data_IF_250444694902
#
_entry.id   IF_250444694902
#
_cell.length_a   1.000
_cell.length_b   1.000
_cell.length_c   1.000
_cell.angle_alpha   90.00
_cell.angle_beta   90.00
_cell.angle_gamma   90.00
#
_symmetry.space_group_name_H-M   'P 1'
#
loop_
_entity.id
_entity.type
_entity.pdbx_description
1 polymer ?
#
# COMPACT_ATOMS: atom_id res chain seq x y z
N UNK A 1 13.89 4.93 -4.35
CA UNK A 1 13.04 3.47 -3.56
C UNK A 1 12.89 2.70 -4.61
N UNK A 2 12.98 1.36 -4.19
CA UNK A 2 12.70 0.30 -5.09
C UNK A 2 12.13 -0.70 -4.64
N UNK A 3 11.25 -1.32 -5.34
CA UNK A 3 10.59 -2.41 -4.37
C UNK A 3 10.53 -3.51 -5.78
N UNK A 4 10.88 -4.80 -5.20
CA UNK A 4 10.72 -5.96 -6.01
C UNK A 4 10.71 -6.97 -5.27
N UNK A 5 10.01 -7.92 -6.36
CA UNK A 5 9.06 -9.07 -5.27
C UNK A 5 8.80 -10.15 -6.05
N UNK A 6 9.37 -11.20 -5.43
CA UNK A 6 9.71 -12.78 -6.03
C UNK A 6 8.94 -13.68 -5.50
N UNK A 7 8.59 -14.54 -6.41
CA UNK A 7 7.70 -15.88 -5.39
C UNK A 7 6.40 -15.64 -5.96
N UNK A 8 6.12 -14.43 -7.25
CA UNK A 8 4.73 -14.25 -7.88
C UNK A 8 4.69 -14.50 -9.12
N UNK A 9 3.51 -15.31 -10.05
CA UNK A 9 3.45 -15.09 -11.48
C UNK A 9 2.36 -14.39 -11.93
N UNK A 10 2.68 -14.22 -13.41
CA UNK A 10 1.51 -13.65 -14.12
C UNK A 10 0.09 -14.17 -13.60
N UNK A 11 -0.95 -13.67 -13.40
CA UNK A 11 -2.14 -14.00 -13.29
C UNK A 11 -2.45 -14.39 -12.00
N UNK A 12 -1.75 -14.49 -10.83
CA UNK A 12 -1.95 -14.61 -9.66
C UNK A 12 -2.72 -13.36 -9.11
N UNK A 13 -3.80 -13.65 -7.94
CA UNK A 13 -4.75 -12.54 -7.61
C UNK A 13 -3.54 -11.64 -6.54
N UNK A 14 -3.62 -10.72 -6.33
CA UNK A 14 -3.05 -9.44 -5.29
C UNK A 14 -3.72 -8.51 -4.52
N UNK A 15 -4.26 -9.21 -3.20
CA UNK A 15 -4.54 -8.05 -2.62
C UNK A 15 -4.02 -7.44 -1.95
N UNK A 16 -4.66 -6.06 -1.82
CA UNK A 16 -3.69 -5.25 -0.93
C UNK A 16 -4.37 -4.76 0.43
N UNK A 17 -3.99 -3.96 1.54
CA UNK A 17 -3.99 -3.65 2.52
C UNK A 17 -3.02 -2.60 2.95
N UNK A 18 -3.57 -1.39 2.99
CA UNK A 18 -3.18 -0.17 3.81
C UNK A 18 -4.09 -0.01 4.83
N UNK A 19 -3.22 0.20 6.03
CA UNK A 19 -3.42 0.07 7.45
C UNK A 19 -2.87 1.38 7.95
N UNK A 20 -3.81 2.50 8.55
CA UNK A 20 -3.19 3.70 9.37
C UNK A 20 -3.54 2.61 10.64
N UNK A 21 -2.11 2.89 11.70
CA UNK A 21 -1.69 2.95 13.19
C UNK A 21 -2.00 3.39 13.95
N UNK A 22 -2.67 3.71 14.83
CA UNK A 22 -2.20 4.80 16.23
C UNK A 22 -1.22 4.31 17.11
N UNK A 23 -0.39 4.98 17.67
CA UNK A 23 0.58 4.48 19.17
C UNK A 23 -0.11 5.32 19.92
N UNK A 24 -0.76 4.15 20.82
CA UNK A 24 -0.99 4.54 22.10
C UNK A 24 -0.18 4.52 23.38
N UNK A 25 0.08 5.75 23.77
CA UNK A 25 1.09 6.06 24.93
C UNK A 25 0.63 5.60 26.36
N UNK A 26 -0.28 5.36 26.89
CA UNK A 26 -0.99 4.36 27.68
C UNK A 26 0.13 3.06 28.15
N UNK A 27 -0.61 2.68 26.37
CA UNK A 27 -0.13 0.90 26.55
C UNK A 27 1.55 0.53 25.56
N UNK A 28 1.92 1.71 25.45
CA UNK A 28 3.57 1.97 24.20
C UNK A 28 2.56 0.69 23.97
N UNK A 29 1.86 0.76 22.73
CA UNK A 29 1.23 -0.56 21.30
C UNK A 29 0.58 0.68 20.62
N UNK A 30 0.93 -0.34 19.35
CA UNK A 30 0.07 0.14 17.85
C UNK A 30 -1.23 -0.32 17.86
N UNK A 31 -1.90 0.53 17.97
CA UNK A 31 -3.49 0.13 17.80
C UNK A 31 -4.19 0.57 16.32
N UNK A 32 -5.12 -0.50 15.80
CA UNK A 32 -5.27 -0.03 14.58
C UNK A 32 -5.99 1.30 14.65
N UNK A 33 -6.47 2.22 13.59
CA UNK A 33 -7.63 3.40 13.17
C UNK A 33 -8.19 3.34 12.24
N UNK A 34 -9.25 3.97 12.30
CA UNK A 34 -10.71 3.76 11.35
C UNK A 34 -10.11 3.63 9.98
N UNK A 35 -9.02 4.37 9.60
CA UNK A 35 -8.90 4.44 8.30
C UNK A 35 -7.59 3.17 7.67
N UNK A 36 -8.00 2.58 7.04
CA UNK A 36 -7.93 1.32 6.23
C UNK A 36 -8.37 1.16 4.71
N UNK A 37 -7.65 0.76 3.85
CA UNK A 37 -8.14 1.07 2.59
C UNK A 37 -7.75 -0.61 2.04
N UNK A 38 -8.45 -1.53 1.50
CA UNK A 38 -7.93 -2.62 1.02
C UNK A 38 -8.80 -3.05 -0.33
N UNK A 39 -8.07 -4.24 -0.98
CA UNK A 39 -8.76 -5.21 -2.37
C UNK A 39 -7.97 -6.05 -2.76
N UNK A 40 -9.29 -6.99 -2.81
CA UNK A 40 -8.95 -8.40 -2.98
C UNK A 40 -8.01 -8.53 -4.42
N UNK A 41 -8.30 -8.22 -4.73
CA UNK A 41 -7.30 -7.63 -6.43
C UNK A 41 -6.53 -6.64 -6.91
N UNK A 42 -5.81 -6.23 -6.46
CA UNK A 42 -5.32 -4.38 -6.66
C UNK A 42 -5.27 -4.28 -8.39
N UNK A 43 -4.53 -5.28 -9.24
CA UNK A 43 -4.24 -5.54 -10.50
C UNK A 43 -4.97 -4.91 -11.44
N UNK A 44 -6.10 -5.31 -11.65
CA UNK A 44 -7.46 -3.81 -12.63
C UNK A 44 -7.07 -2.74 -12.41
N UNK A 45 -6.45 -2.13 -10.62
CA UNK A 45 -7.26 -1.17 -10.13
C UNK A 45 -5.81 -0.71 -9.73
N UNK A 46 -4.82 -1.01 -9.83
CA UNK A 46 -3.52 -0.16 -9.85
C UNK A 46 -2.90 1.37 -10.25
N UNK A 47 -3.30 1.44 -11.28
CA UNK A 47 -3.70 2.66 -12.22
C UNK A 47 -4.87 3.58 -12.08
N UNK A 48 -6.21 3.14 -10.99
CA UNK A 48 -7.22 3.96 -11.43
C UNK A 48 -6.71 5.04 -10.37
N UNK A 49 -7.13 6.02 -11.34
CA UNK A 49 -7.04 7.67 -10.67
C UNK A 49 -8.02 7.80 -9.33
N UNK A 50 -9.22 7.19 -9.64
CA UNK A 50 -10.05 7.33 -8.47
C UNK A 50 -9.61 6.55 -7.05
N UNK A 51 -9.11 6.08 -7.06
CA UNK A 51 -8.42 4.55 -5.84
C UNK A 51 -7.36 5.67 -4.91
N UNK A 52 -7.73 5.44 -3.70
CA UNK A 52 -7.00 6.07 -2.30
C UNK A 52 -5.39 5.50 -2.56
N UNK A 53 -4.59 4.51 -3.29
CA UNK A 53 -3.38 4.03 -3.31
C UNK A 53 -2.96 4.87 -4.66
N UNK A 54 -3.56 5.04 -5.47
CA UNK A 54 -3.10 6.17 -6.62
C UNK A 54 -2.77 7.66 -6.36
N UNK A 55 -2.96 8.12 -5.47
CA UNK A 55 -2.24 8.98 -4.87
C UNK A 55 -1.15 9.11 -3.82
N UNK A 56 -1.42 7.65 -3.35
CA UNK A 56 -0.20 7.39 -2.12
C UNK A 56 0.64 6.57 -2.62
N UNK A 57 0.70 6.04 -3.75
CA UNK A 57 1.59 4.58 -4.55
C UNK A 57 1.62 4.83 -5.49
N UNK A 58 0.40 4.68 -6.48
CA UNK A 58 0.67 4.39 -7.74
C UNK A 58 1.85 5.45 -8.56
N UNK A 59 1.01 7.12 -8.47
CA UNK A 59 0.82 8.30 -9.23
C UNK A 59 2.98 8.40 -8.94
N UNK A 60 3.71 7.80 -8.01
CA UNK A 60 5.10 7.97 -7.48
C UNK A 60 5.69 6.64 -8.07
N UNK A 61 5.36 5.78 -9.14
CA UNK A 61 6.21 4.94 -9.55
C UNK A 61 6.56 6.02 -10.94
N UNK A 62 8.24 5.52 -11.34
CA UNK A 62 8.80 6.38 -12.15
C UNK A 62 8.97 5.69 -13.15
N UNK A 63 8.58 4.39 -13.37
CA UNK A 63 9.04 3.38 -14.18
C UNK A 63 7.22 2.54 -14.54
N UNK A 64 7.01 3.53 -15.42
CA UNK A 64 5.11 2.86 -15.32
C UNK A 64 5.30 2.30 -16.33
N UNK A 65 5.84 2.65 -17.82
CA UNK A 65 6.00 1.95 -19.01
C UNK A 65 6.33 0.31 -18.76
N UNK A 66 6.60 0.35 -18.05
CA UNK A 66 7.64 -1.33 -17.45
C UNK A 66 6.58 -2.07 -16.49
N UNK A 67 5.51 -1.27 -15.75
CA UNK A 67 4.70 -1.97 -14.99
C UNK A 67 3.49 -2.22 -15.33
N UNK A 68 2.90 -1.02 -15.92
CA UNK A 68 1.56 -0.81 -16.28
C UNK A 68 1.05 -2.16 -16.39
N UNK A 69 1.50 -3.28 -17.91
CA UNK A 69 0.71 -3.62 -18.25
C UNK A 69 1.40 -5.18 -17.46
N UNK A 70 2.31 -5.28 -16.44
CA UNK A 70 2.40 -6.46 -15.17
C UNK A 70 1.78 -6.57 -14.18
N UNK A 71 1.33 -5.56 -13.82
CA UNK A 71 0.97 -4.96 -12.34
C UNK A 71 2.31 -5.36 -11.80
N UNK A 72 2.17 -5.86 -10.28
CA UNK A 72 3.30 -6.43 -9.37
C UNK A 72 3.20 -7.98 -8.96
N UNK A 73 2.49 -8.48 -10.43
CA UNK A 73 2.60 -10.01 -10.15
C UNK A 73 3.79 -10.51 -10.97
N UNK A 74 4.66 -10.15 -11.42
CA UNK A 74 5.83 -10.39 -12.23
C UNK A 74 6.73 -10.53 -11.53
N UNK A 75 7.43 -11.87 -11.47
CA UNK A 75 8.32 -12.36 -10.56
C UNK A 75 9.84 -11.59 -11.05
N UNK A 76 10.10 -11.01 -9.61
CA UNK A 76 11.04 -10.17 -9.79
C UNK A 76 11.13 -8.63 -10.39
N UNK A 77 10.22 -8.29 -11.08
CA UNK A 77 9.81 -7.10 -11.78
C UNK A 77 10.37 -5.72 -10.58
N UNK A 78 10.88 -4.85 -11.18
CA UNK A 78 11.72 -3.81 -10.51
C UNK A 78 10.40 -2.46 -10.85
N UNK A 79 10.02 -1.95 -9.12
CA UNK A 79 9.52 -0.81 -9.34
C UNK A 79 9.90 0.15 -8.56
N UNK A 80 10.19 1.49 -9.63
CA UNK A 80 10.86 2.35 -9.00
C UNK A 80 10.01 3.58 -8.70
N UNK A 81 10.43 3.77 -7.42
CA UNK A 81 9.43 5.33 -7.08
C UNK A 81 10.08 6.52 -6.86
N UNK A 82 9.79 7.45 -6.77
CA UNK A 82 10.04 8.65 -6.60
C UNK A 82 10.38 9.15 -5.04
N UNK A 83 10.96 10.09 -4.08
CA UNK A 83 10.79 10.39 -3.01
C UNK A 83 9.60 11.31 -2.88
N UNK A 84 8.86 10.96 -2.35
CA UNK A 84 7.58 12.09 -2.07
C UNK A 84 6.92 11.92 -0.53
N UNK A 85 6.74 12.76 -0.23
CA UNK A 85 5.68 12.88 1.04
C UNK A 85 4.19 12.34 1.07
N UNK A 86 3.42 11.86 1.69
CA UNK A 86 2.67 11.20 2.21
C UNK A 86 1.30 12.62 2.52
N UNK A 87 0.25 13.31 1.74
CA UNK A 87 -0.63 14.00 2.54
C UNK A 87 -1.52 13.34 2.29
N UNK A 88 -2.08 13.63 3.48
CA UNK A 88 -3.45 12.89 3.75
C UNK A 88 -4.41 14.19 3.42
N UNK A 89 -4.68 14.29 2.09
CA UNK A 89 -5.58 15.59 1.78
C UNK A 89 -6.98 14.92 1.98
N UNK A 90 -7.43 15.23 2.34
CA UNK A 90 -9.01 15.51 1.94
C UNK A 90 -10.10 14.85 2.47
N UNK A 91 -10.76 14.88 1.33
CA UNK A 91 -12.58 14.06 2.15
C UNK A 91 -12.30 12.72 2.73
N UNK A 92 -11.25 12.13 3.77
CA UNK A 92 -11.28 11.34 5.00
C UNK A 92 -13.02 11.65 5.30
N UNK A 93 -14.10 11.94 4.93
CA UNK A 93 -15.22 11.95 5.24
C UNK A 93 -15.04 13.08 7.04
N UNK A 94 -15.39 12.62 8.07
CA UNK A 94 -15.44 13.53 9.18
C UNK A 94 -14.19 12.54 9.81
N UNK A 95 -13.24 12.18 9.33
CA UNK A 95 -11.41 11.41 10.72
C UNK A 95 -10.87 13.03 11.32
N UNK A 96 -11.98 12.72 12.96
CA UNK A 96 -11.42 14.13 12.86
C UNK A 96 -9.92 14.44 13.02
N UNK A 97 -9.26 13.50 14.07
CA UNK A 97 -7.76 13.54 14.01
C UNK A 97 -6.65 12.48 13.73
N UNK A 98 -6.00 12.97 12.79
CA UNK A 98 -5.03 12.21 12.41
C UNK A 98 -3.41 12.62 12.56
N UNK A 99 -3.60 13.65 13.68
CA UNK A 99 -2.29 14.42 14.10
C UNK A 99 -1.75 13.53 14.95
N UNK A 100 -0.54 13.64 15.29
CA UNK A 100 0.50 12.84 15.98
C UNK A 100 1.46 11.56 15.36
N UNK A 101 1.66 10.50 16.08
CA UNK A 101 2.71 9.62 15.92
C UNK A 101 2.10 8.30 14.82
N UNK A 102 2.30 7.92 13.85
CA UNK A 102 1.70 6.62 12.86
C UNK A 102 2.29 6.19 12.36
N UNK A 103 2.10 5.12 12.20
CA UNK A 103 2.61 3.90 11.39
C UNK A 103 1.29 3.53 10.52
N UNK A 104 2.01 3.71 8.92
CA UNK A 104 1.34 3.07 7.80
C UNK A 104 1.94 1.11 7.33
N UNK A 105 1.07 0.53 7.43
CA UNK A 105 0.90 -0.84 6.78
C UNK A 105 0.51 -1.18 5.58
N UNK A 106 1.37 -1.81 5.10
CA UNK A 106 1.21 -1.97 3.67
C UNK A 106 1.63 -3.18 3.06
N UNK A 107 0.42 -4.24 3.26
CA UNK A 107 0.57 -5.69 2.55
C UNK A 107 0.44 -5.82 1.02
N UNK A 108 1.26 -6.37 0.52
CA UNK A 108 0.94 -7.27 -0.41
C UNK A 108 0.76 -8.64 -0.23
N UNK A 109 -0.13 -9.47 -0.72
CA UNK A 109 0.04 -10.96 -0.43
C UNK A 109 -0.28 -12.04 -1.80
N UNK A 110 -0.02 -12.58 -2.54
CA UNK A 110 -0.64 -13.14 -3.79
C UNK A 110 -1.36 -14.76 -3.67
N UNK A 111 -1.93 -15.11 -4.37
CA UNK A 111 -3.44 -16.20 -4.59
C UNK A 111 -2.87 -16.73 -5.87
N UNK A 112 -2.30 -17.52 -5.88
CA UNK A 112 -2.50 -18.69 -7.21
C UNK A 112 -3.93 -18.71 -7.87
N UNK A 113 -4.19 -19.58 -9.15
CA UNK A 113 -5.01 -19.37 -9.92
C UNK A 113 -6.27 -20.86 -8.68
N UNK A 114 -5.42 -21.40 -7.62
CA UNK A 114 -6.68 -22.06 -6.68
C UNK A 114 -7.19 -21.41 -5.82
N UNK A 115 -6.55 -19.97 -5.52
CA UNK A 115 -6.56 -19.06 -4.41
C UNK A 115 -6.26 -19.96 -3.33
N UNK A 116 -4.77 -20.09 -3.65
CA UNK A 116 -3.66 -20.76 -2.50
C UNK A 116 -3.04 -19.67 -2.15
N UNK A 117 -2.22 -19.38 -0.91
CA UNK A 117 -1.55 -18.25 -0.78
C UNK A 117 -0.31 -18.64 -1.10
N UNK A 118 0.34 -17.72 -1.96
CA UNK A 118 2.03 -17.87 -2.13
C UNK A 118 2.75 -17.98 -0.97
N UNK A 119 3.69 -18.29 -1.11
CA UNK A 119 4.48 -18.46 0.74
C UNK A 119 5.28 -17.32 1.25
N UNK A 120 5.36 -16.41 0.00
CA UNK A 120 5.77 -14.56 0.27
C UNK A 120 5.48 -13.93 -0.14
N UNK A 121 4.81 -13.20 1.04
CA UNK A 121 4.35 -11.97 0.88
C UNK A 121 5.25 -10.60 0.92
N UNK A 122 4.87 -9.21 0.57
CA UNK A 122 5.40 -7.97 0.63
C UNK A 122 4.71 -7.17 1.64
N UNK A 123 5.68 -6.42 2.92
CA UNK A 123 4.84 -5.93 3.96
C UNK A 123 5.81 -4.40 4.34
N UNK A 124 5.53 -3.39 3.92
CA UNK A 124 6.16 -2.41 5.00
C UNK A 124 5.55 -1.99 5.76
N UNK A 125 6.18 -1.31 6.62
CA UNK A 125 5.99 -0.57 7.16
C UNK A 125 7.07 0.88 7.29
N UNK A 126 5.80 2.49 7.69
CA UNK A 126 6.48 3.95 7.64
C UNK A 126 5.70 4.50 8.98
N UNK A 127 6.62 4.68 9.47
CA UNK A 127 6.38 5.43 10.81
C UNK A 127 6.56 6.97 10.51
N UNK A 128 6.34 7.75 11.11
CA UNK A 128 5.97 9.12 10.53
C UNK A 128 5.16 9.90 11.70
N UNK A 129 5.23 11.25 11.88
CA UNK A 129 4.22 12.37 12.04
C UNK A 129 3.42 12.89 11.59
N UNK A 130 2.23 12.40 11.59
CA UNK A 130 1.15 13.67 10.62
C UNK A 130 0.92 14.99 10.99
N UNK A 131 0.82 15.51 10.50
CA UNK A 131 0.71 17.63 11.00
C UNK A 131 -0.28 17.89 10.47
N UNK A 132 -0.78 18.63 11.20
CA UNK A 132 -2.08 19.65 9.77
C UNK A 132 -1.26 20.73 9.48
N UNK A 133 -1.61 20.76 8.55
CA UNK A 133 -1.11 21.92 7.25
C UNK A 133 -1.84 23.41 7.54
#
# INVERSE_FOLDING_TARGET
MTMQWKGVEPGDTISFLFQLMDFDEYTQSWKPSIFKADSKNICPEVFSKNKYWYQYFTKHITNKDEVEDKCISVHGLLIQYETFEILLKGNLGFVPNLTGTKKVIILFEAFDKNLQKRPYSFCTQVVGEVRQL
#
